data_IF_125540535939
#
_entry.id   IF_125540535939
#
_cell.length_a   1.000
_cell.length_b   1.000
_cell.length_c   1.000
_cell.angle_alpha   90.00
_cell.angle_beta   90.00
_cell.angle_gamma   90.00
#
_symmetry.space_group_name_H-M   'P 1'
#
loop_
_entity.id
_entity.type
_entity.pdbx_description
1 polymer ?
#
# COMPACT_ATOMS: atom_id res chain seq x y z
N UNK A 1 -11.63 -5.25 -28.11
CA UNK A 1 -11.91 -6.95 -28.41
C UNK A 1 -12.98 -6.36 -29.51
N UNK A 2 -12.87 -7.75 -30.47
CA UNK A 2 -13.03 -8.52 -31.30
C UNK A 2 -14.44 -9.84 -30.92
N UNK A 3 -15.59 -10.01 -32.31
CA UNK A 3 -16.14 -11.01 -32.03
C UNK A 3 -16.01 -12.09 -31.37
N UNK A 4 -14.68 -12.56 -31.97
CA UNK A 4 -13.77 -13.63 -31.56
C UNK A 4 -13.01 -14.08 -30.73
N UNK A 5 -11.65 -12.94 -29.76
CA UNK A 5 -11.27 -13.02 -29.82
C UNK A 5 -10.90 -11.83 -28.93
N UNK A 6 -10.76 -11.57 -27.06
CA UNK A 6 -10.04 -10.48 -26.57
C UNK A 6 -8.43 -10.46 -26.63
N UNK A 7 -7.65 -9.59 -26.65
CA UNK A 7 -6.22 -9.84 -26.54
C UNK A 7 -6.07 -8.75 -25.36
N UNK A 8 -5.15 -9.07 -24.57
CA UNK A 8 -4.86 -8.27 -23.14
C UNK A 8 -3.47 -8.38 -23.22
N UNK A 9 -3.22 -7.31 -24.04
CA UNK A 9 -1.34 -6.61 -24.17
C UNK A 9 -0.82 -6.34 -22.69
N UNK A 10 0.19 -7.07 -22.56
CA UNK A 10 1.15 -6.94 -20.92
C UNK A 10 2.35 -6.88 -21.47
N UNK A 11 2.98 -5.58 -20.50
CA UNK A 11 4.38 -5.09 -20.33
C UNK A 11 4.38 -5.56 -18.82
N UNK A 12 5.64 -6.30 -19.25
CA UNK A 12 5.92 -7.06 -17.62
C UNK A 12 7.30 -6.76 -17.23
N UNK A 13 7.51 -6.42 -15.95
CA UNK A 13 8.32 -5.51 -15.17
C UNK A 13 9.07 -6.63 -14.28
N UNK A 14 10.30 -7.34 -14.41
CA UNK A 14 11.01 -8.39 -13.79
C UNK A 14 12.84 -8.33 -13.59
N UNK A 15 13.45 -8.53 -12.50
CA UNK A 15 14.52 -8.89 -12.54
C UNK A 15 15.05 -9.42 -13.80
N UNK A 16 16.31 -8.54 -14.14
CA UNK A 16 17.01 -8.76 -15.40
C UNK A 16 17.35 -10.20 -15.54
N UNK A 17 17.29 -11.21 -16.10
CA UNK A 17 18.05 -12.48 -15.99
C UNK A 17 17.44 -13.76 -15.14
N UNK A 18 16.08 -13.07 -14.79
CA UNK A 18 15.41 -14.20 -13.76
C UNK A 18 14.00 -15.08 -15.01
N UNK A 19 13.31 -15.43 -14.69
CA UNK A 19 12.54 -15.81 -15.54
C UNK A 19 10.70 -15.60 -14.94
N UNK A 20 10.47 -15.59 -15.48
CA UNK A 20 8.75 -15.15 -15.26
C UNK A 20 7.78 -16.30 -16.26
N UNK A 21 6.79 -16.68 -15.85
CA UNK A 21 5.74 -17.96 -16.15
C UNK A 21 4.38 -17.65 -16.27
N UNK A 22 3.74 -17.30 -17.38
CA UNK A 22 2.20 -17.70 -17.52
C UNK A 22 1.25 -18.95 -17.45
N UNK A 23 0.57 -19.65 -16.46
CA UNK A 23 0.33 -20.82 -16.54
C UNK A 23 -1.07 -21.20 -17.72
N UNK A 24 -1.01 -22.12 -18.22
CA UNK A 24 -2.37 -22.33 -19.31
C UNK A 24 -3.54 -22.72 -18.08
N UNK A 25 -3.95 -22.69 -17.08
CA UNK A 25 -4.80 -22.51 -16.50
C UNK A 25 -5.54 -21.13 -16.00
N UNK A 26 -4.80 -19.89 -16.37
CA UNK A 26 -4.27 -18.59 -16.43
C UNK A 26 -5.97 -17.86 -17.52
N UNK A 27 -6.59 -17.54 -16.06
CA UNK A 27 -8.69 -17.07 -16.91
C UNK A 27 -8.55 -15.52 -16.42
N UNK A 28 -9.23 -14.91 -16.91
CA UNK A 28 -9.91 -14.18 -16.60
C UNK A 28 -11.61 -14.30 -16.34
N UNK A 29 -11.84 -13.02 -15.13
CA UNK A 29 -13.10 -13.34 -14.51
C UNK A 29 -13.49 -11.85 -14.15
N UNK A 30 -15.03 -11.77 -14.90
CA UNK A 30 -15.80 -10.34 -14.89
C UNK A 30 -16.45 -10.21 -13.56
N UNK A 31 -16.80 -8.88 -13.44
CA UNK A 31 -17.51 -8.83 -12.29
C UNK A 31 -18.70 -8.96 -11.81
N UNK A 32 -19.34 -10.29 -12.20
CA UNK A 32 -20.62 -11.25 -11.91
C UNK A 32 -20.18 -12.56 -12.03
N UNK A 33 -18.46 -13.04 -12.00
CA UNK A 33 -18.08 -14.22 -11.92
C UNK A 33 -18.17 -15.20 -13.18
N UNK A 34 -18.14 -14.25 -14.14
CA UNK A 34 -17.95 -15.19 -15.62
C UNK A 34 -16.61 -15.24 -15.58
N UNK A 35 -15.97 -16.97 -16.13
CA UNK A 35 -14.64 -17.16 -15.99
C UNK A 35 -14.63 -17.05 -17.69
N UNK A 36 -13.10 -16.94 -18.05
CA UNK A 36 -12.70 -16.39 -19.43
C UNK A 36 -11.20 -17.28 -19.80
N UNK A 37 -11.43 -18.44 -19.66
CA UNK A 37 -10.13 -18.92 -19.71
C UNK A 37 -9.10 -18.64 -20.51
N UNK A 38 -7.80 -18.92 -20.58
CA UNK A 38 -6.48 -18.46 -21.11
C UNK A 38 -6.70 -19.54 -22.81
N UNK A 39 -6.43 -18.69 -24.31
CA UNK A 39 -6.64 -19.71 -25.10
C UNK A 39 -4.76 -19.67 -25.38
N UNK A 40 -4.39 -19.03 -25.45
CA UNK A 40 -2.49 -18.52 -25.76
C UNK A 40 -1.99 -17.74 -25.48
N UNK A 41 -0.68 -17.61 -25.46
CA UNK A 41 0.36 -16.71 -25.50
C UNK A 41 0.88 -15.95 -26.82
N UNK A 42 0.81 -15.02 -26.80
CA UNK A 42 1.98 -14.30 -28.55
C UNK A 42 2.90 -13.58 -27.77
N UNK A 43 4.66 -14.10 -28.21
CA UNK A 43 5.39 -13.76 -27.87
C UNK A 43 5.63 -14.09 -26.06
N UNK A 44 5.19 -15.09 -25.74
CA UNK A 44 5.33 -15.85 -24.71
C UNK A 44 4.36 -17.55 -24.97
N UNK A 45 5.12 -18.16 -24.12
CA UNK A 45 4.73 -20.01 -24.29
C UNK A 45 4.35 -20.22 -22.90
N UNK A 46 2.94 -20.55 -23.00
CA UNK A 46 2.55 -21.20 -22.09
C UNK A 46 2.93 -22.07 -20.78
N UNK A 47 3.20 -22.06 -19.57
CA UNK A 47 3.22 -23.44 -18.94
C UNK A 47 4.70 -23.14 -19.03
N UNK A 48 5.81 -22.09 -20.21
CA UNK A 48 7.51 -22.62 -20.11
C UNK A 48 7.62 -21.28 -19.56
N UNK A 49 9.26 -21.17 -19.02
CA UNK A 49 9.68 -20.14 -18.15
C UNK A 49 9.90 -19.25 -19.58
N UNK A 50 9.78 -17.87 -19.45
CA UNK A 50 10.34 -16.80 -20.38
C UNK A 50 11.19 -15.96 -19.50
N UNK A 51 12.69 -16.24 -19.68
CA UNK A 51 13.64 -15.30 -19.27
C UNK A 51 13.54 -13.93 -19.57
N UNK A 52 13.33 -13.47 -18.34
CA UNK A 52 13.95 -11.54 -19.13
C UNK A 52 15.13 -10.90 -19.60
N UNK A 53 14.75 -9.91 -20.68
CA UNK A 53 15.85 -9.61 -21.08
C UNK A 53 16.73 -8.66 -19.98
N UNK A 54 18.39 -8.13 -20.36
CA UNK A 54 18.59 -7.29 -19.42
C UNK A 54 18.06 -6.42 -18.95
N UNK A 55 17.14 -5.68 -19.73
CA UNK A 55 16.15 -4.22 -19.51
C UNK A 55 15.06 -4.89 -18.39
N UNK A 56 15.10 -6.08 -17.89
CA UNK A 56 14.33 -6.12 -16.87
C UNK A 56 12.70 -6.25 -17.38
N UNK A 57 12.41 -6.00 -18.89
CA UNK A 57 11.31 -5.41 -19.55
C UNK A 57 11.15 -6.18 -20.26
N UNK A 58 9.88 -6.41 -20.78
CA UNK A 58 9.32 -7.73 -21.51
C UNK A 58 7.32 -7.49 -22.28
N UNK A 59 7.48 -7.49 -23.27
CA UNK A 59 6.25 -7.36 -23.87
C UNK A 59 5.44 -8.53 -24.81
N UNK A 60 4.28 -9.11 -24.57
CA UNK A 60 3.75 -9.99 -25.38
C UNK A 60 2.16 -9.96 -24.69
N UNK A 61 1.54 -10.39 -25.34
CA UNK A 61 -0.24 -10.89 -25.87
C UNK A 61 -0.80 -12.25 -24.85
N UNK A 62 -1.87 -12.21 -24.37
CA UNK A 62 -2.51 -13.40 -23.99
C UNK A 62 -3.59 -12.82 -24.59
N UNK A 63 -4.26 -14.31 -25.05
CA UNK A 63 -5.46 -14.37 -25.81
C UNK A 63 -6.95 -15.03 -25.02
N UNK A 64 -7.97 -14.39 -25.08
CA UNK A 64 -9.34 -14.73 -24.02
C UNK A 64 -9.85 -15.51 -25.11
N UNK A 65 -11.07 -16.21 -25.04
CA UNK A 65 -12.86 -15.77 -25.40
C UNK A 65 -12.87 -14.02 -25.51
N UNK A 66 -14.09 -14.30 -26.28
CA UNK A 66 -14.70 -12.53 -26.68
C UNK A 66 -15.31 -12.44 -25.61
N UNK A 67 -15.36 -10.86 -24.57
CA UNK A 67 -15.68 -10.52 -23.24
C UNK A 67 -16.94 -9.70 -24.32
N UNK A 68 -18.01 -9.68 -23.40
CA UNK A 68 -19.34 -8.63 -23.65
C UNK A 68 -18.75 -7.36 -23.44
N UNK A 69 -19.18 -6.50 -24.12
CA UNK A 69 -19.11 -4.79 -24.18
C UNK A 69 -19.34 -4.39 -23.33
N UNK A 70 -20.53 -5.05 -22.48
CA UNK A 70 -20.84 -4.05 -20.99
C UNK A 70 -20.12 -4.73 -20.04
N UNK A 71 -18.94 -5.70 -20.09
CA UNK A 71 -18.21 -5.82 -18.73
C UNK A 71 -17.27 -4.56 -18.77
N UNK A 72 -17.25 -4.09 -17.79
CA UNK A 72 -16.41 -2.72 -17.11
C UNK A 72 -15.02 -3.30 -16.08
N UNK A 73 -14.98 -4.29 -15.42
CA UNK A 73 -13.90 -4.81 -14.95
C UNK A 73 -13.61 -6.06 -14.97
N UNK A 74 -12.38 -6.23 -15.06
CA UNK A 74 -11.73 -7.98 -15.15
C UNK A 74 -10.98 -8.04 -13.93
N UNK A 75 -10.56 -9.31 -13.25
CA UNK A 75 -9.80 -9.76 -12.59
C UNK A 75 -8.92 -11.11 -13.17
N UNK A 76 -7.37 -10.95 -13.03
CA UNK A 76 -6.65 -12.01 -13.39
C UNK A 76 -6.16 -12.66 -12.56
N UNK A 77 -6.43 -14.42 -12.87
CA UNK A 77 -5.94 -15.11 -12.02
C UNK A 77 -4.86 -16.34 -12.84
N UNK A 78 -3.77 -16.54 -12.27
CA UNK A 78 -3.24 -18.00 -13.11
C UNK A 78 -3.35 -19.01 -12.50
N UNK A 79 -4.46 -19.22 -12.02
CA UNK A 79 -5.43 -20.68 -11.72
C UNK A 79 -5.97 -20.42 -10.29
N UNK A 80 -7.10 -21.45 -10.11
CA UNK A 80 -7.84 -21.59 -8.78
C UNK A 80 -6.84 -22.64 -7.59
N UNK A 81 -6.04 -21.73 -6.93
CA UNK A 81 -5.32 -22.26 -6.38
C UNK A 81 -4.56 -21.64 -5.23
N UNK A 82 -4.14 -21.70 -3.62
CA UNK A 82 -3.91 -20.80 -2.90
C UNK A 82 -2.35 -20.40 -3.72
N UNK A 83 -2.62 -19.08 -3.45
CA UNK A 83 -0.98 -18.92 -4.11
C UNK A 83 -0.80 -18.72 -5.61
N UNK A 84 -1.99 -18.92 -6.34
CA UNK A 84 -1.77 -18.07 -7.35
C UNK A 84 -1.69 -16.55 -7.70
N UNK A 85 -0.58 -16.36 -8.77
CA UNK A 85 -0.91 -14.68 -8.83
C UNK A 85 -2.09 -14.09 -9.46
N UNK A 86 -2.57 -13.35 -9.05
CA UNK A 86 -4.14 -12.22 -9.12
C UNK A 86 -3.50 -11.13 -9.46
N UNK A 87 -4.43 -10.64 -10.15
CA UNK A 87 -4.37 -8.52 -10.74
C UNK A 87 -6.46 -8.95 -10.46
N UNK A 88 -6.62 -7.78 -9.53
CA UNK A 88 -7.89 -7.81 -9.25
C UNK A 88 -8.30 -6.55 -9.84
N UNK A 89 -9.64 -5.97 -10.38
CA UNK A 89 -10.17 -4.86 -10.80
C UNK A 89 -9.38 -4.16 -11.84
N UNK A 90 -8.89 -4.87 -13.07
CA UNK A 90 -8.79 -4.07 -14.10
C UNK A 90 -9.50 -3.87 -14.97
N UNK A 91 -9.26 -2.32 -15.05
CA UNK A 91 -11.05 -1.37 -15.59
C UNK A 91 -10.77 -1.62 -16.93
N UNK A 92 -11.86 -1.35 -17.57
CA UNK A 92 -11.81 -1.80 -18.83
C UNK A 92 -12.12 -0.29 -19.83
N UNK A 93 -12.87 0.72 -18.86
CA UNK A 93 -12.54 2.13 -19.23
C UNK A 93 -12.27 2.83 -19.07
N UNK A 94 -11.22 4.15 -20.03
CA UNK A 94 -10.06 4.90 -19.94
C UNK A 94 -10.70 5.67 -18.50
N UNK A 95 -12.16 6.14 -18.76
CA UNK A 95 -12.40 7.61 -17.94
C UNK A 95 -12.80 7.77 -16.84
N UNK A 96 -13.10 6.36 -15.96
CA UNK A 96 -12.92 5.54 -15.05
C UNK A 96 -11.77 6.03 -14.30
N UNK A 97 -10.66 5.82 -14.91
CA UNK A 97 -9.33 5.25 -14.42
C UNK A 97 -8.52 6.20 -13.79
N UNK A 98 -8.88 7.57 -14.23
CA UNK A 98 -8.22 9.25 -13.71
C UNK A 98 -9.37 9.91 -12.88
N UNK A 99 -10.39 9.35 -12.60
CA UNK A 99 -10.83 9.68 -10.94
C UNK A 99 -11.06 8.99 -10.07
N UNK A 100 -10.02 8.64 -8.66
CA UNK A 100 -10.05 8.24 -7.77
C UNK A 100 -11.34 9.21 -6.99
N UNK A 101 -12.72 8.53 -7.55
CA UNK A 101 -13.46 9.01 -6.01
C UNK A 101 -13.42 8.76 -4.94
N UNK A 102 -13.82 9.88 -4.13
CA UNK A 102 -14.21 9.95 -3.12
C UNK A 102 -14.97 7.97 -1.78
N UNK A 103 -13.86 7.59 -1.82
CA UNK A 103 -14.53 6.06 -0.94
C UNK A 103 -15.80 6.53 -0.11
N UNK A 104 -17.04 5.38 -0.18
CA UNK A 104 -17.93 5.92 0.48
C UNK A 104 -17.60 6.14 2.17
N UNK A 105 -18.10 7.27 2.59
CA UNK A 105 -17.86 7.49 4.39
C UNK A 105 -16.28 8.08 4.47
N UNK A 106 -15.50 8.39 3.18
CA UNK A 106 -14.43 8.94 3.62
C UNK A 106 -14.55 10.54 3.62
N UNK A 107 -13.30 11.31 4.82
CA UNK A 107 -13.63 12.59 5.03
C UNK A 107 -12.16 12.73 4.30
N UNK A 108 -11.91 14.23 4.00
CA UNK A 108 -10.55 15.05 4.14
C UNK A 108 -10.72 15.39 4.84
N UNK A 109 -9.87 15.50 5.84
CA UNK A 109 -9.36 15.82 7.16
C UNK A 109 -8.23 17.37 6.17
N UNK A 110 -8.40 18.77 7.07
CA UNK A 110 -7.63 19.80 6.65
C UNK A 110 -6.72 19.63 7.90
N UNK A 111 -5.84 19.45 8.24
CA UNK A 111 -4.81 20.04 10.06
C UNK A 111 -5.05 21.20 9.96
N UNK A 112 -5.26 21.77 10.99
CA UNK A 112 -5.10 23.33 11.34
C UNK A 112 -3.98 23.39 12.15
N UNK A 113 -3.16 23.93 11.05
CA UNK A 113 -1.77 24.69 11.30
C UNK A 113 -1.73 25.17 12.80
N UNK A 114 -3.07 25.88 12.96
CA UNK A 114 -2.70 26.28 14.47
C UNK A 114 -3.51 25.87 15.90
N UNK A 115 -3.90 24.68 15.39
CA UNK A 115 -4.27 24.07 16.41
C UNK A 115 -3.00 23.36 17.65
N UNK A 116 -3.02 22.96 18.85
CA UNK A 116 -1.99 22.65 19.73
C UNK A 116 -2.69 21.28 19.38
N UNK A 117 -1.30 20.46 20.03
CA UNK A 117 -1.81 19.21 19.67
C UNK A 117 -2.26 18.80 21.19
N UNK A 118 -2.82 17.84 21.74
CA UNK A 118 -3.37 17.67 22.57
C UNK A 118 -2.18 16.88 23.75
N UNK A 119 -2.09 16.89 25.08
CA UNK A 119 -1.05 16.86 25.61
C UNK A 119 -1.11 15.38 25.86
N UNK A 120 0.11 14.23 25.56
CA UNK A 120 0.06 12.92 25.63
C UNK A 120 -0.30 12.59 26.96
N UNK A 121 -1.37 11.57 27.43
CA UNK A 121 -1.84 11.26 28.24
C UNK A 121 -1.12 10.15 28.45
N UNK A 122 -0.29 9.53 29.70
CA UNK A 122 -0.10 8.56 29.90
C UNK A 122 -0.90 7.36 30.89
N UNK A 123 -1.56 6.42 30.36
CA UNK A 123 -2.35 5.80 30.45
C UNK A 123 -2.75 4.18 30.24
N UNK A 124 -2.70 3.80 31.14
CA UNK A 124 -2.95 2.09 30.25
C UNK A 124 -4.09 1.87 29.94
N UNK A 125 -4.41 1.40 28.62
CA UNK A 125 -6.33 1.22 28.17
C UNK A 125 -6.29 0.67 26.90
N UNK A 126 -6.85 0.36 26.16
CA UNK A 126 -7.16 -0.44 24.83
C UNK A 126 -7.45 0.61 23.81
N UNK A 127 -6.21 0.60 22.97
CA UNK A 127 -6.81 1.31 22.10
C UNK A 127 -7.69 0.54 20.66
N UNK A 128 -8.57 1.36 20.15
CA UNK A 128 -9.53 0.29 19.03
C UNK A 128 -8.96 0.98 17.42
N UNK A 129 -8.91 0.25 16.26
CA UNK A 129 -8.36 0.53 15.38
C UNK A 129 -9.67 -0.15 13.78
N UNK A 130 -10.61 0.71 13.53
CA UNK A 130 -11.72 -0.11 12.69
C UNK A 130 -11.31 0.44 11.25
N UNK A 131 -11.90 -0.19 10.69
CA UNK A 131 -11.62 0.26 8.91
C UNK A 131 -12.43 -0.68 7.95
N UNK A 132 -11.74 -0.05 6.56
CA UNK A 132 -12.45 -0.56 5.42
C UNK A 132 -11.89 -0.40 4.65
N UNK A 133 -11.85 -1.65 3.38
CA UNK A 133 -10.88 -1.95 2.84
C UNK A 133 -11.53 -1.68 1.46
N UNK A 134 -11.59 -0.78 0.71
CA UNK A 134 -12.25 -0.29 -1.16
C UNK A 134 -11.81 -1.37 -1.94
N UNK A 135 -12.86 -1.74 -2.58
CA UNK A 135 -12.60 -2.95 -3.82
C UNK A 135 -12.17 -3.82 -3.04
N UNK A 136 -11.89 -4.45 -1.61
CA UNK A 136 -11.93 -5.61 -1.32
C UNK A 136 -12.84 -7.01 -2.04
N UNK A 137 -12.60 -7.74 -2.46
CA UNK A 137 -12.98 -9.12 -3.12
C UNK A 137 -12.70 -10.64 -1.65
N UNK A 138 -13.46 -11.29 -1.68
CA UNK A 138 -13.51 -12.45 -1.32
C UNK A 138 -12.23 -13.43 -1.41
N UNK A 139 -11.24 -13.74 -2.87
CA UNK A 139 -10.13 -13.89 -3.26
C UNK A 139 -8.89 -13.31 -2.87
N UNK A 140 -9.29 -11.70 -2.24
CA UNK A 140 -7.87 -11.38 -1.95
C UNK A 140 -7.24 -11.72 -0.39
N UNK A 141 -6.26 -11.72 -0.43
CA UNK A 141 -5.76 -11.59 1.26
C UNK A 141 -6.69 -11.32 2.53
N UNK A 142 -7.11 -12.07 3.26
CA UNK A 142 -7.79 -11.28 4.37
C UNK A 142 -7.14 -11.29 5.80
N UNK A 143 -5.66 -11.73 5.61
CA UNK A 143 -5.27 -11.04 6.89
C UNK A 143 -3.83 -10.34 6.67
N UNK A 144 -4.06 -9.68 7.52
CA UNK A 144 -3.13 -8.52 7.90
C UNK A 144 -2.24 -8.33 9.43
N UNK A 145 -1.44 -7.47 9.14
CA UNK A 145 -1.07 -7.07 11.06
C UNK A 145 -1.14 -5.50 10.75
N UNK A 146 -1.67 -5.17 12.39
CA UNK A 146 -1.06 -4.18 13.15
C UNK A 146 0.08 -3.92 13.48
N UNK A 147 1.29 -3.61 13.19
CA UNK A 147 2.40 -3.61 13.66
C UNK A 147 2.95 -2.49 14.48
N UNK A 148 2.93 -2.42 16.05
CA UNK A 148 2.93 -1.22 16.76
C UNK A 148 4.52 -1.41 17.17
N UNK A 149 5.23 0.23 17.46
CA UNK A 149 6.15 0.52 18.10
C UNK A 149 6.28 1.08 19.54
N UNK A 150 6.38 0.86 20.49
CA UNK A 150 5.51 1.10 22.02
C UNK A 150 7.16 1.86 22.46
N UNK A 151 6.95 3.39 22.26
CA UNK A 151 8.18 4.17 22.36
C UNK A 151 8.42 3.86 24.20
N UNK A 152 7.79 3.59 24.97
CA UNK A 152 8.18 3.46 26.43
C UNK A 152 8.53 2.15 26.93
N UNK A 153 7.91 1.27 26.41
CA UNK A 153 8.55 -0.17 26.79
C UNK A 153 9.66 -0.99 25.86
N UNK A 154 9.80 0.13 24.11
CA UNK A 154 11.17 -0.41 23.32
C UNK A 154 10.47 -1.25 22.91
N UNK A 155 9.54 -1.85 22.98
CA UNK A 155 8.49 -2.96 22.57
C UNK A 155 8.08 -3.40 20.99
N UNK A 156 9.10 -3.79 19.82
CA UNK A 156 7.95 -4.04 18.70
C UNK A 156 7.13 -5.01 18.75
N UNK A 157 6.07 -5.07 18.44
CA UNK A 157 5.20 -6.37 18.29
C UNK A 157 3.87 -6.13 17.39
N UNK A 158 2.82 -7.08 17.31
CA UNK A 158 1.86 -6.90 15.82
C UNK A 158 0.87 -7.55 16.87
N UNK A 159 -0.15 -7.45 16.56
CA UNK A 159 -1.68 -7.41 16.38
C UNK A 159 -1.72 -8.38 15.42
N UNK A 160 -2.65 -9.55 15.26
CA UNK A 160 -3.62 -9.83 13.73
C UNK A 160 -4.46 -9.03 13.25
N UNK A 161 -5.10 -8.92 12.19
CA UNK A 161 -5.91 -7.94 11.86
C UNK A 161 -6.43 -9.17 10.58
N UNK A 162 -7.91 -9.47 10.80
CA UNK A 162 -8.60 -10.26 9.56
C UNK A 162 -9.65 -9.07 9.17
N UNK A 163 -9.71 -9.29 7.76
CA UNK A 163 -10.70 -8.65 6.78
C UNK A 163 -11.71 -9.40 6.25
N UNK A 164 -12.84 -9.44 7.01
CA UNK A 164 -14.50 -9.54 6.73
C UNK A 164 -14.79 -9.51 5.17
N UNK A 165 -15.67 -10.30 4.97
CA UNK A 165 -16.36 -10.73 3.54
C UNK A 165 -16.51 -9.13 2.84
N UNK A 166 -17.06 -8.53 3.80
CA UNK A 166 -17.85 -6.91 3.37
C UNK A 166 -16.22 -6.18 3.24
N UNK A 167 -15.05 -6.12 3.59
CA UNK A 167 -13.70 -5.78 3.56
C UNK A 167 -13.67 -4.82 4.91
N UNK A 168 -14.62 -4.89 6.20
CA UNK A 168 -14.60 -4.54 7.31
C UNK A 168 -13.68 -5.00 8.03
N UNK A 169 -12.94 -4.15 8.94
CA UNK A 169 -11.85 -5.18 9.96
C UNK A 169 -11.83 -4.06 11.13
N UNK A 170 -11.69 -4.72 12.11
CA UNK A 170 -11.48 -4.25 13.74
C UNK A 170 -10.33 -4.90 14.53
N UNK A 171 -9.59 -4.31 14.93
CA UNK A 171 -8.24 -4.33 16.06
C UNK A 171 -8.50 -3.83 17.32
N UNK A 172 -8.24 -4.57 18.11
CA UNK A 172 -8.08 -3.75 19.89
C UNK A 172 -6.76 -3.86 20.07
N UNK A 173 -5.24 -3.33 20.74
CA UNK A 173 -4.62 -3.29 21.61
C UNK A 173 -4.14 -2.15 22.73
N UNK A 174 -3.45 -2.82 23.61
CA UNK A 174 -3.56 -2.53 24.91
C UNK A 174 -2.36 -1.43 24.78
N UNK A 175 -2.34 -0.03 25.34
CA UNK A 175 -1.44 1.04 24.72
C UNK A 175 -1.22 1.73 25.87
N UNK A 176 -0.15 2.08 26.45
CA UNK A 176 0.48 3.20 27.46
C UNK A 176 0.16 4.82 26.83
N UNK A 177 0.38 4.97 26.26
CA UNK A 177 0.42 6.55 25.31
C UNK A 177 -0.03 6.32 24.05
N UNK A 178 0.40 7.54 22.88
CA UNK A 178 0.02 7.74 21.86
C UNK A 178 1.21 6.76 21.21
N UNK A 179 0.78 5.91 20.57
CA UNK A 179 1.71 4.87 19.97
C UNK A 179 1.61 4.84 18.44
N UNK A 180 2.60 5.08 17.59
CA UNK A 180 2.59 5.27 16.38
C UNK A 180 2.52 3.67 15.90
N UNK A 181 1.40 3.18 15.11
CA UNK A 181 1.86 1.98 14.01
C UNK A 181 1.11 1.55 13.05
N UNK A 182 1.82 0.69 12.32
CA UNK A 182 0.76 0.30 10.74
C UNK A 182 0.76 -0.69 10.70
N UNK A 183 -0.70 -0.42 9.92
CA UNK A 183 -1.40 -1.31 9.69
C UNK A 183 -0.70 -1.85 8.46
N UNK A 184 -0.41 -3.41 7.98
CA UNK A 184 0.27 -4.46 7.17
C UNK A 184 -0.90 -4.95 6.45
N UNK A 185 -0.84 -5.06 4.98
CA UNK A 185 -1.84 -6.29 4.19
C UNK A 185 -0.92 -6.67 3.11
N UNK A 186 -0.72 -7.31 2.78
CA UNK A 186 0.13 -7.73 1.45
C UNK A 186 0.14 -6.48 0.21
N UNK A 187 -1.03 -5.81 0.47
CA UNK A 187 -1.58 -4.81 -0.59
C UNK A 187 -0.93 -3.18 -0.30
N UNK A 188 -0.98 -3.26 0.94
CA UNK A 188 -0.83 -1.72 1.47
C UNK A 188 -0.09 -1.79 2.78
N UNK A 189 0.73 -1.10 2.89
CA UNK A 189 1.42 -0.76 4.24
C UNK A 189 0.45 1.32 4.73
N UNK A 190 0.22 1.22 5.64
CA UNK A 190 -0.66 2.23 6.43
C UNK A 190 -0.35 2.85 7.70
N UNK A 191 0.51 4.56 7.82
CA UNK A 191 0.56 4.53 9.26
C UNK A 191 -0.80 5.12 10.03
N UNK A 192 -0.67 5.08 10.99
CA UNK A 192 -1.41 4.79 12.14
C UNK A 192 -1.02 5.60 13.69
N UNK A 193 -2.24 6.27 14.08
CA UNK A 193 -1.50 6.63 16.13
C UNK A 193 -2.48 6.16 16.49
N UNK A 194 -2.30 5.54 17.75
CA UNK A 194 -3.18 4.52 18.44
C UNK A 194 -3.25 5.75 20.01
N UNK A 195 -4.09 5.39 20.93
CA UNK A 195 -4.07 6.36 22.31
C UNK A 195 -5.25 5.26 22.61
N UNK A 196 -4.70 5.32 24.28
CA UNK A 196 -5.68 4.68 25.39
C UNK A 196 -6.62 5.36 25.37
N UNK A 197 -7.95 4.50 25.02
CA UNK A 197 -9.49 4.54 25.32
C UNK A 197 -9.74 5.05 24.24
N UNK A 198 -9.01 5.43 23.10
CA UNK A 198 -9.66 6.20 21.95
C UNK A 198 -9.53 5.01 20.83
N UNK A 199 -10.72 5.49 19.96
CA UNK A 199 -10.67 4.83 18.21
C UNK A 199 -10.32 5.68 17.18
N UNK A 200 -9.94 4.93 16.23
CA UNK A 200 -9.04 5.63 15.16
C UNK A 200 -9.98 4.53 13.74
N UNK A 201 -10.45 5.34 12.94
CA UNK A 201 -10.78 4.61 11.84
C UNK A 201 -9.85 4.94 10.58
N UNK A 202 -9.99 3.92 9.74
CA UNK A 202 -8.79 3.79 8.36
C UNK A 202 -9.95 3.26 7.20
N UNK A 203 -10.24 4.06 6.13
CA UNK A 203 -10.65 4.03 4.87
C UNK A 203 -9.58 3.57 4.02
N UNK A 204 -8.99 2.48 3.81
CA UNK A 204 -7.60 1.75 3.01
C UNK A 204 -8.18 1.83 1.20
N UNK A 205 -8.01 2.79 0.46
CA UNK A 205 -8.23 2.65 -0.75
C UNK A 205 -6.91 1.60 -2.00
N UNK A 206 -7.65 0.67 -2.01
CA UNK A 206 -6.61 -0.41 -2.78
C UNK A 206 -6.05 0.16 -4.23
N UNK A 207 -6.78 0.40 -4.58
CA UNK A 207 -7.27 0.95 -6.48
C UNK A 207 -5.31 1.98 -6.18
N UNK A 208 -5.62 3.40 -5.33
CA UNK A 208 -4.57 4.38 -5.19
C UNK A 208 -3.58 3.31 -4.37
N UNK A 209 -3.76 2.53 -3.69
CA UNK A 209 -2.20 1.80 -2.89
C UNK A 209 -1.54 0.91 -3.85
N UNK A 210 -2.01 0.53 -5.30
CA UNK A 210 -1.76 -0.39 -6.70
C UNK A 210 -1.47 0.16 -7.10
N UNK A 211 -1.61 1.02 -8.26
CA UNK A 211 -1.08 2.29 -8.69
C UNK A 211 0.08 3.22 -8.43
N UNK A 212 0.19 3.45 -7.04
CA UNK A 212 1.28 3.84 -6.40
C UNK A 212 2.10 3.07 -6.55
N UNK A 213 2.43 2.11 -6.02
CA UNK A 213 3.11 0.81 -6.39
C UNK A 213 3.56 0.34 -7.78
N UNK A 214 2.92 0.83 -9.06
CA UNK A 214 2.93 0.22 -10.40
C UNK A 214 4.57 0.95 -11.12
N UNK A 215 5.52 0.30 -11.31
CA UNK A 215 6.19 0.74 -12.53
C UNK A 215 5.75 1.79 -13.27
N UNK A 216 4.50 1.57 -14.15
CA UNK A 216 4.26 2.19 -15.18
C UNK A 216 3.88 3.79 -14.19
N UNK A 217 3.94 4.14 -13.61
CA UNK A 217 2.97 5.46 -12.73
C UNK A 217 3.85 6.19 -11.90
N UNK A 218 5.82 5.62 -12.17
CA UNK A 218 6.52 6.68 -11.15
C UNK A 218 6.50 8.15 -11.35
N UNK A 219 6.11 8.25 -12.21
CA UNK A 219 6.27 9.84 -12.39
C UNK A 219 4.63 10.49 -12.40
N UNK A 220 3.84 9.82 -12.02
CA UNK A 220 2.75 10.12 -11.89
C UNK A 220 2.33 10.78 -10.58
N UNK A 221 1.85 11.91 -10.12
CA UNK A 221 1.02 12.33 -9.28
C UNK A 221 0.02 11.59 -8.37
N UNK A 222 -0.21 11.23 -7.18
CA UNK A 222 -1.64 10.45 -7.19
C UNK A 222 -2.97 10.91 -7.39
N UNK A 223 -3.99 10.40 -7.90
CA UNK A 223 -5.04 10.73 -7.73
C UNK A 223 -5.98 11.08 -7.16
N UNK A 224 -5.45 9.96 -5.99
CA UNK A 224 -5.96 10.18 -4.59
C UNK A 224 -5.13 10.08 -3.24
N UNK A 225 -6.01 9.51 -2.43
CA UNK A 225 -5.42 8.99 -1.05
C UNK A 225 -4.96 7.82 -0.99
N UNK A 226 -4.12 6.99 -0.24
CA UNK A 226 -3.81 5.23 0.03
C UNK A 226 -4.66 5.13 1.05
N UNK A 227 -4.98 6.32 2.00
CA UNK A 227 -6.10 5.94 3.19
C UNK A 227 -6.54 7.30 3.38
N UNK A 228 -7.58 7.10 4.09
CA UNK A 228 -8.75 8.03 4.82
C UNK A 228 -8.50 8.13 6.04
N UNK A 229 -8.55 8.93 7.03
CA UNK A 229 -8.78 8.39 8.58
C UNK A 229 -10.12 9.35 9.39
N UNK A 230 -10.23 8.97 10.48
CA UNK A 230 -10.79 9.13 11.25
C UNK A 230 -11.10 8.82 12.58
N UNK A 231 -11.92 9.59 13.49
CA UNK A 231 -12.02 9.38 14.97
C UNK A 231 -10.26 10.48 15.67
N UNK A 232 -9.86 9.61 16.73
CA UNK A 232 -8.67 10.38 17.10
C UNK A 232 -7.45 10.58 16.43
N UNK A 233 -7.35 11.79 16.85
CA UNK A 233 -6.25 12.79 15.82
C UNK A 233 -6.22 12.70 14.42
N UNK A 234 -7.19 12.33 13.54
CA UNK A 234 -7.75 12.22 11.89
C UNK A 234 -6.92 13.25 11.06
N UNK A 235 -6.93 14.25 11.18
CA UNK A 235 -6.15 15.06 10.40
C UNK A 235 -4.64 15.19 10.84
N UNK A 236 -4.23 14.96 11.97
CA UNK A 236 -3.14 14.79 11.82
C UNK A 236 -2.60 13.56 10.83
N UNK A 237 -3.07 12.35 11.44
CA UNK A 237 -2.80 11.29 10.87
C UNK A 237 -3.03 11.29 9.36
N UNK A 238 -3.89 11.55 8.36
CA UNK A 238 -3.87 12.39 7.22
C UNK A 238 -2.50 13.06 6.72
N UNK A 239 -1.94 14.23 7.42
CA UNK A 239 -0.82 14.57 7.11
C UNK A 239 -0.03 14.24 7.09
N UNK A 240 0.52 13.04 8.10
CA UNK A 240 1.84 12.12 7.94
C UNK A 240 1.68 11.26 7.45
N UNK A 241 0.62 10.72 6.95
CA UNK A 241 0.10 9.59 5.62
C UNK A 241 0.58 10.24 4.32
N UNK A 242 -0.24 11.42 4.03
CA UNK A 242 0.45 12.06 2.92
C UNK A 242 1.57 13.15 2.53
N UNK A 243 2.22 13.18 3.51
CA UNK A 243 3.84 14.27 3.85
C UNK A 243 4.75 13.04 4.09
N UNK A 244 5.32 11.85 3.46
CA UNK A 244 6.63 11.16 4.02
C UNK A 244 7.64 12.00 4.13
N UNK A 245 8.30 11.84 5.42
CA UNK A 245 9.14 12.25 5.95
C UNK A 245 10.61 12.23 4.93
N UNK A 246 11.12 12.87 4.16
CA UNK A 246 12.04 12.89 3.12
C UNK A 246 13.16 11.80 3.56
N UNK A 247 13.52 10.85 2.69
CA UNK A 247 14.55 9.96 3.48
C UNK A 247 15.87 10.42 3.66
N UNK A 248 16.11 11.69 2.96
CA UNK A 248 17.25 12.22 3.31
C UNK A 248 17.45 13.01 4.58
N UNK A 249 16.19 12.60 4.99
CA UNK A 249 16.24 13.62 6.98
C UNK A 249 16.92 12.37 8.04
N UNK A 250 16.72 11.11 7.33
CA UNK A 250 16.62 10.01 8.07
C UNK A 250 17.97 9.75 7.63
N UNK A 251 19.11 9.52 8.69
CA UNK A 251 20.69 9.22 8.10
C UNK A 251 20.80 8.02 8.00
N UNK A 252 21.72 7.10 6.81
CA UNK A 252 22.15 6.28 7.35
C UNK A 252 22.89 6.16 8.20
N UNK A 253 22.74 4.89 9.04
CA UNK A 253 23.64 4.17 10.33
C UNK A 253 25.04 4.42 10.02
N UNK A 254 25.43 3.79 8.51
CA UNK A 254 26.80 3.57 8.49
C UNK A 254 27.62 4.91 8.07
N UNK A 255 26.62 5.79 7.46
CA UNK A 255 27.33 7.34 7.83
C UNK A 255 27.48 7.86 8.76
N UNK A 256 26.69 7.40 9.71
CA UNK A 256 26.90 8.28 11.05
C UNK A 256 28.27 7.95 11.93
N UNK A 257 28.22 6.65 11.67
CA UNK A 257 29.29 5.58 12.36
C UNK A 257 31.01 6.21 11.86
N UNK A 258 30.57 6.75 10.23
CA UNK A 258 32.02 7.31 9.77
C UNK A 258 32.20 8.55 10.12
N UNK A 259 30.99 9.52 10.48
CA UNK A 259 31.19 10.95 10.37
C UNK A 259 31.57 10.92 11.81
N UNK A 260 31.18 10.24 13.42
CA UNK A 260 31.61 10.27 14.24
C UNK A 260 32.87 9.70 14.70
N UNK A 261 33.40 8.86 13.85
CA UNK A 261 34.65 8.24 14.16
C UNK A 261 36.01 9.08 14.68
N UNK A 262 36.22 9.05 15.81
CA UNK A 262 37.80 9.43 16.57
C UNK A 262 37.70 10.33 17.05
N UNK A 263 35.63 11.09 17.23
CA UNK A 263 35.19 12.29 17.98
C UNK A 263 35.58 12.07 19.17
N UNK A 264 35.97 13.05 19.96
CA UNK A 264 35.57 12.52 21.73
C UNK A 264 34.06 13.13 21.97
N UNK A 265 33.40 13.38 23.14
CA UNK A 265 32.50 13.43 23.68
C UNK A 265 31.94 14.68 23.34
N UNK A 266 32.50 15.74 22.93
CA UNK A 266 32.27 17.42 22.50
C UNK A 266 32.03 17.21 21.39
N UNK A 267 32.79 16.82 20.96
CA UNK A 267 32.41 16.38 19.05
C UNK A 267 31.58 15.86 18.77
N UNK A 268 31.25 14.50 19.27
CA UNK A 268 30.07 13.74 19.09
C UNK A 268 28.42 14.81 19.66
N UNK A 269 28.46 15.34 20.97
CA UNK A 269 27.73 16.48 21.24
C UNK A 269 27.01 17.26 19.88
N UNK A 270 27.93 18.62 19.48
CA UNK A 270 28.21 19.11 18.34
C UNK A 270 27.80 18.44 17.10
N UNK A 271 28.39 17.53 16.80
CA UNK A 271 27.91 16.66 15.60
C UNK A 271 26.09 16.43 15.57
N UNK A 272 26.11 15.80 16.45
CA UNK A 272 24.43 15.36 16.76
C UNK A 272 23.14 17.11 16.99
N UNK A 273 23.59 17.91 17.50
CA UNK A 273 23.32 19.15 17.87
C UNK A 273 22.85 19.88 16.35
N UNK A 274 24.44 19.93 15.68
CA UNK A 274 24.16 20.38 14.58
C UNK A 274 23.35 19.60 13.67
N UNK A 275 23.33 18.42 13.48
CA UNK A 275 22.40 17.28 12.96
C UNK A 275 21.08 17.78 12.84
N UNK A 276 20.53 17.91 14.53
CA UNK A 276 19.13 17.49 15.00
C UNK A 276 18.88 19.46 14.26
N UNK A 277 19.59 20.74 14.36
CA UNK A 277 19.19 21.86 13.80
C UNK A 277 18.96 21.47 12.58
N UNK A 278 20.16 21.77 11.46
CA UNK A 278 19.64 20.89 10.25
C UNK A 278 18.68 20.35 10.23
N UNK A 279 17.79 19.35 10.89
CA UNK A 279 16.51 18.40 10.51
C UNK A 279 15.96 19.62 10.65
N UNK A 280 15.75 20.33 11.75
CA UNK A 280 14.30 20.86 12.30
C UNK A 280 14.33 21.89 11.07
N UNK A 281 15.45 22.05 10.61
CA UNK A 281 15.47 23.82 9.30
C UNK A 281 14.82 23.20 7.98
N UNK A 282 15.09 22.08 8.16
CA UNK A 282 14.56 21.48 6.43
C UNK A 282 13.20 20.89 7.00
N UNK A 283 12.50 20.57 7.66
CA UNK A 283 11.00 20.43 7.98
C UNK A 283 10.75 21.53 8.39
N UNK A 284 10.60 22.53 8.61
CA UNK A 284 10.14 24.11 8.72
C UNK A 284 10.16 24.52 7.32
N UNK A 285 11.27 23.78 6.36
CA UNK A 285 11.14 24.79 5.19
C UNK A 285 10.38 23.98 3.63
N UNK A 286 9.74 22.77 4.64
CA UNK A 286 9.12 21.54 3.40
C UNK A 286 7.77 21.89 3.66
#
# INVERSE_FOLDING_TARGET
>A
MSDTVTTVYIKAFYRPKYWIKIASGSFLKDEKGALYPIRKGVGITLDKEFWMPESGEAEFQLLFPPIPANVTSLDFSEGDFDGAYKIWGIQLNEKDFRKSALPKGAVIHKINKKAELPVPEFAYGKATLKGQVTGYQKDMPSSGQLRLNDPIRWLNYAEEVTIKEDGSFQVQTDVITVTPATLVFPFAQIPCLLAPGKESTIIVNTAECSRQQSHLQKDNKPYGKKAYYGGYLADLQQELSDNSIPSNLVDNPSKIVKDVAGKDINGLKDYFLEKRLNTYKQIDEA
#
